data_IF_685914766869
#
_entry.id   IF_685914766869
#
_cell.length_a   1.000
_cell.length_b   1.000
_cell.length_c   1.000
_cell.angle_alpha   90.00
_cell.angle_beta   90.00
_cell.angle_gamma   90.00
#
_symmetry.space_group_name_H-M   'P 1'
#
loop_
_entity.id
_entity.type
_entity.pdbx_description
1 polymer ?
#
# COMPACT_ATOMS: atom_id res chain seq x y z
N UNK A 1 -13.58 14.50 6.65
CA UNK A 1 -13.77 15.11 5.21
C UNK A 1 -13.73 13.73 4.45
N UNK A 2 -14.96 14.06 3.31
CA UNK A 2 -15.55 13.10 2.23
C UNK A 2 -14.43 12.78 1.51
N UNK A 3 -13.09 13.38 1.24
CA UNK A 3 -12.44 13.07 0.13
C UNK A 3 -11.06 12.38 1.00
N UNK A 4 -10.83 12.68 2.21
CA UNK A 4 -9.90 11.71 2.85
C UNK A 4 -10.42 10.27 2.90
N UNK A 5 -11.80 10.32 3.42
CA UNK A 5 -12.46 9.51 3.36
C UNK A 5 -12.42 8.10 2.44
N UNK A 6 -12.41 8.88 1.25
CA UNK A 6 -12.80 8.01 0.41
C UNK A 6 -11.53 7.51 -0.22
N UNK A 7 -10.15 8.83 -0.37
CA UNK A 7 -8.92 8.28 0.00
C UNK A 7 -8.30 6.81 0.89
N UNK A 8 -9.00 6.73 1.92
CA UNK A 8 -8.68 5.95 3.20
C UNK A 8 -9.24 4.38 2.23
N UNK A 9 -10.64 4.11 2.04
CA UNK A 9 -11.25 3.20 1.86
C UNK A 9 -10.08 2.79 -0.07
N UNK A 10 -9.68 3.37 -0.39
CA UNK A 10 -8.84 3.50 -1.76
C UNK A 10 -7.67 2.47 -1.33
N UNK A 11 -7.20 3.47 -0.28
CA UNK A 11 -5.81 2.53 0.50
C UNK A 11 -6.21 1.69 0.98
N UNK A 12 -6.91 1.46 1.54
CA UNK A 12 -7.38 0.15 2.49
C UNK A 12 -7.47 -1.11 1.96
N UNK A 13 -7.88 -1.18 0.57
CA UNK A 13 -8.00 -2.13 -0.55
C UNK A 13 -6.98 -2.07 -1.17
N UNK A 14 -6.04 -1.48 -1.17
CA UNK A 14 -4.91 -1.37 -1.67
C UNK A 14 -3.88 -2.52 -1.12
N UNK A 15 -4.20 -1.88 0.21
CA UNK A 15 -2.87 -2.56 1.45
C UNK A 15 -3.08 -4.30 1.94
N UNK A 16 -4.93 -4.32 1.54
CA UNK A 16 -5.56 -5.26 1.94
C UNK A 16 -4.89 -6.47 0.61
N UNK A 17 -4.76 -6.74 -0.60
CA UNK A 17 -4.65 -6.58 -1.74
C UNK A 17 -2.96 -7.31 -1.44
N UNK A 18 -2.25 -5.97 -1.00
CA UNK A 18 -0.60 -6.00 -0.96
C UNK A 18 -0.20 -7.03 0.23
N UNK A 19 -0.95 -6.81 1.11
CA UNK A 19 -0.84 -7.62 2.42
C UNK A 19 -0.90 -9.33 2.06
N UNK A 20 -2.45 -9.61 1.45
CA UNK A 20 -2.48 -11.07 0.96
C UNK A 20 -1.19 -11.58 0.46
N UNK A 21 -0.62 -11.04 -0.80
CA UNK A 21 0.29 -11.19 -1.53
C UNK A 21 1.38 -11.51 -0.66
N UNK A 22 1.91 -10.44 0.28
CA UNK A 22 2.75 -10.43 1.33
C UNK A 22 2.86 -11.91 2.05
N UNK A 23 1.34 -12.28 2.65
CA UNK A 23 1.27 -13.37 3.33
C UNK A 23 1.76 -14.39 2.85
N UNK A 24 1.46 -14.56 1.84
CA UNK A 24 2.39 -15.88 0.90
C UNK A 24 3.87 -15.68 0.97
N UNK A 25 4.69 -15.24 1.70
CA UNK A 25 5.88 -15.14 1.47
C UNK A 25 7.10 -14.96 0.23
N UNK A 26 7.41 -13.81 0.41
CA UNK A 26 8.12 -13.56 -1.04
C UNK A 26 8.42 -14.82 -1.74
N UNK A 27 9.43 -15.47 -1.37
CA UNK A 27 10.04 -17.16 -2.44
C UNK A 27 8.71 -17.65 -2.88
N UNK A 28 7.49 -17.38 -2.61
CA UNK A 28 6.20 -18.30 -2.91
C UNK A 28 5.76 -17.89 -3.90
N UNK A 29 6.12 -16.29 -4.50
CA UNK A 29 5.35 -15.54 -5.21
C UNK A 29 5.74 -16.31 -6.81
N UNK A 30 4.91 -15.62 -7.88
CA UNK A 30 5.35 -16.03 -9.45
C UNK A 30 5.80 -14.69 -9.61
N UNK A 31 6.05 -14.81 -11.45
CA UNK A 31 6.59 -13.37 -11.57
C UNK A 31 5.29 -12.51 -12.07
N UNK A 32 4.22 -12.72 -11.73
CA UNK A 32 3.06 -11.81 -11.75
C UNK A 32 2.61 -11.53 -10.16
N UNK A 33 2.24 -12.36 -9.61
CA UNK A 33 1.99 -11.82 -8.08
C UNK A 33 3.22 -11.07 -7.92
N UNK A 34 4.69 -11.24 -8.25
CA UNK A 34 5.66 -10.47 -7.64
C UNK A 34 5.32 -9.16 -8.10
N UNK A 35 5.28 -8.51 -9.44
CA UNK A 35 5.07 -7.56 -10.30
C UNK A 35 3.59 -6.81 -9.74
N UNK A 36 2.78 -7.90 -9.28
CA UNK A 36 1.10 -7.05 -8.37
C UNK A 36 1.56 -6.50 -7.09
N UNK A 37 2.32 -7.18 -6.30
CA UNK A 37 3.08 -6.86 -5.21
C UNK A 37 3.81 -5.09 -5.48
N UNK A 38 4.78 -4.99 -6.69
CA UNK A 38 5.53 -4.15 -6.92
C UNK A 38 4.27 -3.13 -7.15
N UNK A 39 3.51 -3.19 -8.08
CA UNK A 39 2.72 -1.89 -8.31
C UNK A 39 1.35 -1.72 -7.22
N UNK A 40 1.45 -2.21 -6.17
CA UNK A 40 0.46 -1.65 -5.09
C UNK A 40 1.12 -1.06 -4.40
N UNK A 41 2.68 -1.63 -3.77
CA UNK A 41 3.73 -0.62 -3.11
C UNK A 41 3.77 0.66 -3.77
N UNK A 42 3.92 0.64 -5.13
CA UNK A 42 4.28 1.86 -6.28
C UNK A 42 3.17 2.91 -5.57
N UNK A 43 1.88 2.12 -6.20
CA UNK A 43 0.21 2.72 -6.43
C UNK A 43 0.44 3.50 -4.60
N UNK A 44 0.38 2.57 -3.45
CA UNK A 44 0.87 3.51 -2.13
C UNK A 44 1.64 4.57 -2.14
N UNK A 45 3.50 4.30 -2.00
CA UNK A 45 3.96 5.36 -2.44
C UNK A 45 3.62 6.39 -3.37
N UNK A 46 3.01 6.38 -4.56
CA UNK A 46 2.60 7.83 -4.69
C UNK A 46 1.09 8.60 -4.38
N UNK A 47 0.70 7.77 -3.36
CA UNK A 47 -0.72 8.79 -3.16
C UNK A 47 0.00 9.13 -1.52
N UNK A 48 1.00 8.33 -0.88
CA UNK A 48 1.68 9.14 0.71
C UNK A 48 2.52 10.08 -0.17
N UNK A 49 2.97 10.18 -1.17
CA UNK A 49 3.76 11.80 -1.78
C UNK A 49 2.60 12.62 -2.13
N UNK A 50 1.31 12.47 -2.13
CA UNK A 50 1.00 13.62 -2.39
C UNK A 50 0.10 14.15 -0.69
N UNK A 51 0.46 13.38 0.24
CA UNK A 51 -0.59 13.98 1.83
C UNK A 51 1.02 14.08 2.31
N UNK A 52 1.09 14.81 3.69
CA UNK A 52 2.04 14.95 4.63
C UNK A 52 1.23 14.76 5.73
N UNK A 53 2.56 14.87 6.96
CA UNK A 53 2.00 15.03 8.31
C UNK A 53 0.35 13.49 8.46
N UNK A 54 -0.10 14.57 9.57
CA UNK A 54 -1.33 13.62 10.08
C UNK A 54 -2.71 13.15 8.89
N UNK A 55 -2.41 13.85 7.87
CA UNK A 55 -3.26 12.93 6.61
C UNK A 55 -2.86 11.85 5.81
N UNK A 56 -1.35 11.30 6.54
CA UNK A 56 -0.77 9.98 6.17
C UNK A 56 -1.62 9.77 6.79
N UNK A 57 -1.85 9.61 8.45
CA UNK A 57 -2.38 8.74 9.53
C UNK A 57 -3.62 8.25 9.49
N UNK A 58 -4.31 9.63 8.39
CA UNK A 58 -5.96 9.20 8.35
C UNK A 58 -6.43 8.58 7.35
N UNK A 59 -5.34 8.39 6.34
CA UNK A 59 -5.52 7.81 5.49
C UNK A 59 -4.59 6.49 5.11
N UNK A 60 -4.12 6.07 6.50
CA UNK A 60 -3.68 4.80 6.96
C UNK A 60 -2.06 4.26 6.11
N UNK A 61 -1.84 5.15 5.89
CA UNK A 61 0.07 5.26 5.10
C UNK A 61 0.91 6.38 5.88
N UNK A 62 0.98 5.80 7.10
CA UNK A 62 1.98 5.93 8.04
C UNK A 62 2.90 5.11 8.51
N UNK A 63 3.46 4.74 7.67
CA UNK A 63 4.31 3.72 8.02
C UNK A 63 5.43 3.62 6.62
N UNK A 64 6.64 3.34 6.77
CA UNK A 64 7.55 2.90 5.41
C UNK A 64 7.12 1.69 4.72
N UNK A 65 6.39 2.16 3.20
CA UNK A 65 5.89 0.82 2.13
C UNK A 65 6.64 0.27 1.72
N UNK A 66 7.90 0.67 1.75
CA UNK A 66 9.04 -0.27 0.80
C UNK A 66 9.79 -1.45 2.04
N UNK A 67 9.63 -0.78 3.34
CA UNK A 67 9.64 -1.95 4.54
C UNK A 67 8.78 -2.55 4.57
N UNK A 68 8.01 -2.54 4.33
CA UNK A 68 6.71 -3.35 4.22
C UNK A 68 6.38 -4.23 3.02
N UNK A 69 6.58 -3.98 2.09
CA UNK A 69 6.54 -4.78 0.88
C UNK A 69 7.10 -5.37 0.34
N UNK A 70 8.51 -4.86 0.42
CA UNK A 70 9.67 -4.82 -1.14
C UNK A 70 10.65 -4.65 0.05
N UNK A 71 10.94 -5.15 1.27
CA UNK A 71 12.19 -5.39 2.05
C UNK A 71 11.99 -6.98 2.90
#
# INVERSE_FOLDING_TARGET
MESLHLIREIVENITEAADELRSKGRENLDHMEFGELLAYAESLCIIQDAFTGRDLAEIGLAFDVDKRYLI
#
